data_IF_637128377222
#
_entry.id   IF_637128377222
#
_cell.length_a   1.000
_cell.length_b   1.000
_cell.length_c   1.000
_cell.angle_alpha   90.00
_cell.angle_beta   90.00
_cell.angle_gamma   90.00
#
_symmetry.space_group_name_H-M   'P 1'
#
loop_
_entity.id
_entity.type
_entity.pdbx_description
1 polymer ?
#
# COMPACT_ATOMS: atom_id res chain seq x y z
N UNK A 1 -6.40 -18.38 1.05
CA UNK A 1 -5.51 -19.71 0.93
C UNK A 1 -4.57 -19.99 -0.35
N UNK A 2 -3.17 -19.83 0.26
CA UNK A 2 -2.23 -20.39 -0.36
C UNK A 2 -2.82 -21.94 -1.04
N UNK A 3 -2.16 -21.69 -2.15
CA UNK A 3 -2.56 -22.96 -2.85
C UNK A 3 -1.38 -24.00 -2.66
N UNK A 4 -1.13 -24.75 -1.47
CA UNK A 4 0.17 -24.70 -1.03
C UNK A 4 0.52 -26.21 -1.95
N UNK A 5 -0.06 -26.65 -2.51
CA UNK A 5 0.45 -27.63 -3.55
C UNK A 5 0.93 -27.37 -4.56
N UNK A 6 1.16 -26.27 -5.00
CA UNK A 6 1.71 -25.39 -6.58
C UNK A 6 2.66 -24.85 -6.06
N UNK A 7 2.44 -23.84 -4.75
CA UNK A 7 3.63 -23.13 -4.17
C UNK A 7 3.83 -22.74 -2.86
N UNK A 8 5.39 -23.02 -2.11
CA UNK A 8 5.35 -21.69 -0.78
C UNK A 8 6.37 -21.43 -0.91
N UNK A 9 6.09 -20.58 0.60
CA UNK A 9 7.16 -19.22 0.40
C UNK A 9 7.86 -19.00 1.54
N UNK A 10 8.55 -18.86 1.81
CA UNK A 10 9.60 -18.39 3.28
C UNK A 10 10.37 -17.21 3.00
N UNK A 11 9.46 -16.43 3.74
CA UNK A 11 9.34 -14.95 3.45
C UNK A 11 10.83 -14.11 4.71
N UNK A 12 11.00 -15.43 5.61
CA UNK A 12 12.33 -15.05 6.52
C UNK A 12 13.38 -15.70 5.46
N UNK A 13 13.78 -16.19 4.74
CA UNK A 13 14.74 -16.50 4.06
C UNK A 13 14.39 -15.69 2.43
N UNK A 14 13.81 -15.66 1.78
CA UNK A 14 13.18 -14.79 0.93
C UNK A 14 13.75 -16.01 -0.22
N UNK A 15 12.80 -17.35 -0.22
CA UNK A 15 12.76 -18.59 -0.47
C UNK A 15 11.32 -18.87 -1.26
N UNK A 16 11.34 -19.50 -2.75
CA UNK A 16 10.25 -19.95 -3.37
C UNK A 16 10.67 -21.08 -3.16
N UNK A 17 9.29 -22.32 -2.72
CA UNK A 17 9.36 -23.64 -3.15
C UNK A 17 8.60 -23.59 -4.29
N UNK A 18 8.72 -24.35 -5.61
CA UNK A 18 7.45 -24.67 -6.63
C UNK A 18 7.39 -25.74 -6.98
N UNK A 19 6.27 -26.15 -6.74
CA UNK A 19 6.14 -28.07 -7.41
C UNK A 19 6.02 -27.92 -8.88
N UNK A 20 7.12 -29.04 -9.52
CA UNK A 20 7.81 -28.81 -11.04
C UNK A 20 7.48 -30.35 -11.50
N UNK A 21 7.19 -31.38 -12.33
CA UNK A 21 7.08 -32.65 -12.48
C UNK A 21 8.27 -33.22 -11.81
N UNK A 22 9.34 -33.35 -11.15
CA UNK A 22 10.67 -33.93 -10.64
C UNK A 22 10.20 -33.64 -9.29
N UNK A 23 9.38 -33.27 -8.41
CA UNK A 23 9.12 -32.81 -7.01
C UNK A 23 8.80 -31.37 -6.96
N UNK A 24 9.96 -30.86 -5.96
CA UNK A 24 9.77 -29.14 -5.42
C UNK A 24 11.36 -28.77 -5.81
N UNK A 25 11.07 -27.46 -7.11
CA UNK A 25 12.25 -26.44 -6.97
C UNK A 25 12.51 -25.76 -5.62
N UNK A 26 13.73 -25.24 -5.11
CA UNK A 26 13.42 -24.23 -4.13
C UNK A 26 14.38 -23.18 -5.21
N UNK A 27 14.03 -21.92 -5.22
CA UNK A 27 14.35 -20.86 -5.82
C UNK A 27 14.64 -19.42 -4.61
N UNK A 28 15.58 -18.81 -5.01
CA UNK A 28 15.75 -17.79 -4.31
C UNK A 28 15.20 -16.69 -4.91
N UNK A 29 14.10 -15.48 -3.99
CA UNK A 29 13.71 -14.63 -4.42
C UNK A 29 14.37 -13.82 -4.46
N UNK A 30 14.48 -12.69 -5.88
CA UNK A 30 14.96 -11.72 -5.71
C UNK A 30 14.12 -10.53 -4.77
N UNK A 31 14.92 -9.93 -3.86
CA UNK A 31 14.16 -8.85 -3.23
C UNK A 31 14.85 -7.59 -3.20
N UNK A 32 14.38 -6.77 -2.73
CA UNK A 32 14.96 -5.48 -1.58
C UNK A 32 14.43 -5.42 -0.83
N UNK A 33 15.06 -4.05 -0.04
CA UNK A 33 14.09 -3.23 1.00
C UNK A 33 13.06 -3.19 1.20
N UNK A 34 12.70 -2.50 -0.17
CA UNK A 34 11.01 -2.19 -0.10
C UNK A 34 9.92 -3.82 0.31
N UNK A 35 10.43 -4.61 0.30
CA UNK A 35 10.04 -6.07 0.30
C UNK A 35 10.09 -6.70 1.44
N UNK A 36 10.96 -6.22 2.26
CA UNK A 36 11.30 -6.38 3.70
C UNK A 36 9.80 -6.00 4.80
N UNK A 37 9.12 -5.04 4.18
CA UNK A 37 7.54 -4.56 4.67
C UNK A 37 6.55 -6.01 4.73
N UNK A 38 6.67 -6.95 4.08
CA UNK A 38 5.45 -8.11 3.75
C UNK A 38 6.23 -9.26 4.89
N UNK A 39 7.55 -9.43 5.25
CA UNK A 39 7.71 -10.21 6.18
C UNK A 39 6.23 -10.09 7.27
N UNK A 40 6.28 -11.24 7.89
CA UNK A 40 4.91 -11.16 8.95
C UNK A 40 3.42 -11.16 8.04
N UNK A 41 3.35 -11.00 7.13
CA UNK A 41 2.13 -10.66 6.47
C UNK A 41 1.74 -12.35 6.01
N UNK A 42 0.31 -12.11 6.03
CA UNK A 42 -0.14 -13.81 5.45
C UNK A 42 -0.24 -13.81 4.28
N UNK A 43 0.26 -14.69 3.61
CA UNK A 43 0.49 -14.81 2.10
C UNK A 43 -0.74 -15.50 1.74
N UNK A 44 -1.56 -15.01 0.62
CA UNK A 44 -2.77 -15.37 -0.46
C UNK A 44 -3.04 -15.99 -1.07
N UNK A 45 -3.31 -15.51 -2.81
CA UNK A 45 -2.67 -16.48 -4.23
C UNK A 45 -1.19 -15.91 -4.25
N UNK A 46 -0.91 -16.52 -5.57
CA UNK A 46 0.24 -16.42 -6.54
C UNK A 46 0.48 -17.15 -7.63
N UNK A 47 1.14 -16.22 -8.68
CA UNK A 47 1.24 -16.86 -9.76
C UNK A 47 2.60 -16.55 -10.48
N UNK A 48 3.09 -17.45 -11.04
CA UNK A 48 3.99 -17.00 -11.78
C UNK A 48 3.80 -16.08 -13.38
N UNK A 49 4.12 -15.44 -13.57
CA UNK A 49 3.87 -14.31 -14.66
C UNK A 49 5.46 -14.44 -15.47
N UNK A 50 5.68 -14.26 -16.77
CA UNK A 50 6.54 -14.42 -17.57
C UNK A 50 6.38 -13.25 -18.05
N UNK A 51 7.41 -12.34 -18.44
CA UNK A 51 7.69 -11.22 -19.23
C UNK A 51 8.78 -11.35 -19.71
N UNK A 52 9.68 -10.61 -20.66
CA UNK A 52 10.68 -10.38 -21.51
C UNK A 52 11.41 -10.36 -21.36
N UNK A 53 12.00 -9.85 -19.79
CA UNK A 53 13.23 -10.19 -18.79
C UNK A 53 13.20 -11.50 -17.87
N UNK A 54 11.98 -11.81 -17.73
CA UNK A 54 12.44 -13.27 -16.82
C UNK A 54 10.86 -13.78 -16.37
N UNK A 55 11.16 -14.75 -15.45
CA UNK A 55 9.75 -15.14 -14.50
C UNK A 55 9.68 -14.41 -13.00
N UNK A 56 8.60 -14.58 -12.45
CA UNK A 56 7.99 -13.51 -11.76
C UNK A 56 7.15 -14.46 -10.62
N UNK A 57 7.13 -14.08 -9.32
CA UNK A 57 6.23 -14.63 -8.46
C UNK A 57 5.21 -13.30 -7.65
N UNK A 58 4.21 -13.30 -8.77
CA UNK A 58 3.00 -12.38 -8.43
C UNK A 58 2.64 -12.62 -6.88
N UNK A 59 2.27 -12.57 -5.93
CA UNK A 59 2.10 -13.26 -4.69
C UNK A 59 1.19 -11.73 -4.26
N UNK A 60 0.14 -12.13 -3.79
CA UNK A 60 -1.17 -11.49 -2.48
C UNK A 60 -0.54 -11.55 -1.17
N UNK A 61 -0.51 -10.74 -0.42
CA UNK A 61 -0.07 -10.16 0.72
C UNK A 61 -1.63 -10.12 1.55
N UNK A 62 -2.21 -10.10 2.84
CA UNK A 62 -2.53 -9.63 3.50
C UNK A 62 -2.40 -9.94 4.96
N UNK A 63 -2.72 -8.43 5.60
CA UNK A 63 -2.87 -8.15 7.85
C UNK A 63 -4.18 -7.61 8.30
N UNK A 64 -4.51 -8.08 9.40
CA UNK A 64 -5.12 -7.91 9.85
C UNK A 64 -4.84 -6.11 10.26
N UNK A 65 -5.23 -4.71 10.20
CA UNK A 65 -4.88 -3.79 10.68
C UNK A 65 -6.13 -3.37 11.95
N UNK A 66 -5.89 -3.11 12.91
CA UNK A 66 -6.55 -2.72 14.06
C UNK A 66 -6.68 -1.55 14.05
N UNK A 67 -8.12 -1.13 13.81
CA UNK A 67 -8.65 0.05 13.77
C UNK A 67 -8.77 1.13 15.14
N UNK A 68 -7.43 1.75 15.04
CA UNK A 68 -7.93 2.72 16.80
C UNK A 68 -8.96 3.18 16.78
N UNK A 69 -9.97 3.03 18.00
CA UNK A 69 -11.03 4.10 18.16
C UNK A 69 -10.94 5.37 17.52
N UNK A 70 -12.25 5.73 17.01
CA UNK A 70 -12.45 6.97 16.45
C UNK A 70 -12.35 7.95 17.42
N UNK A 71 -11.37 8.97 18.47
CA UNK A 71 -11.79 9.54 18.77
C UNK A 71 -12.78 10.83 18.12
N UNK A 72 -13.59 10.92 17.46
CA UNK A 72 -13.78 12.23 16.43
C UNK A 72 -12.82 12.50 15.84
N UNK A 73 -12.08 11.16 15.35
CA UNK A 73 -10.91 11.70 14.40
C UNK A 73 -11.27 11.13 13.18
N UNK A 74 -10.69 11.53 11.94
CA UNK A 74 -10.68 10.74 10.42
C UNK A 74 -10.98 9.48 10.67
N UNK A 75 -12.57 8.94 9.61
CA UNK A 75 -12.69 7.89 9.62
C UNK A 75 -11.83 6.85 8.71
N UNK A 76 -12.07 7.92 7.46
CA UNK A 76 -11.18 8.16 5.99
C UNK A 76 -10.95 9.16 5.50
N UNK A 77 -10.16 8.93 5.17
CA UNK A 77 -8.93 9.91 3.99
C UNK A 77 -8.73 9.69 2.69
N UNK A 78 -9.76 9.89 1.69
CA UNK A 78 -9.05 9.84 0.29
C UNK A 78 -8.80 11.08 -0.30
N UNK A 79 -7.49 10.73 -0.63
CA UNK A 79 -6.72 11.67 -1.04
C UNK A 79 -6.44 11.75 -3.03
N UNK A 80 -6.34 12.69 -4.25
CA UNK A 80 -6.54 12.19 -5.18
C UNK A 80 -5.83 13.50 -5.49
N UNK A 81 -5.20 13.41 -6.93
CA UNK A 81 -3.96 14.45 -7.43
C UNK A 81 -4.89 16.00 -7.08
N UNK A 82 -6.16 16.19 -7.34
CA UNK A 82 -6.72 17.42 -7.55
C UNK A 82 -7.96 17.48 -6.09
N UNK A 83 -7.95 16.31 -5.34
CA UNK A 83 -8.77 16.32 -4.24
C UNK A 83 -8.19 16.28 -3.07
N UNK A 84 -8.81 16.73 -1.79
CA UNK A 84 -8.84 16.02 -0.62
C UNK A 84 -9.92 15.89 0.22
N UNK A 85 -10.48 14.22 0.47
CA UNK A 85 -11.67 14.11 1.16
C UNK A 85 -11.20 13.59 2.72
N UNK A 86 -12.20 14.07 3.63
CA UNK A 86 -11.35 13.48 4.77
C UNK A 86 -13.56 13.14 5.20
N UNK A 87 -13.19 12.52 5.48
CA UNK A 87 -14.46 11.58 6.66
C UNK A 87 -14.56 11.32 7.43
N UNK A 88 -15.65 12.02 8.45
CA UNK A 88 -15.41 11.75 10.32
C UNK A 88 -16.67 10.80 10.51
N UNK A 89 -17.32 10.31 11.66
CA UNK A 89 -18.53 9.75 11.82
C UNK A 89 -19.81 10.71 11.59
N UNK A 90 -19.46 12.16 11.87
CA UNK A 90 -20.22 13.09 12.24
C UNK A 90 -20.46 13.45 10.55
N UNK A 91 -19.66 13.91 9.69
CA UNK A 91 -19.35 14.55 8.23
C UNK A 91 -18.58 14.23 7.69
N UNK A 92 -18.58 14.26 5.92
CA UNK A 92 -17.56 13.82 4.83
C UNK A 92 -17.46 15.95 4.42
N UNK A 93 -15.74 15.89 4.32
CA UNK A 93 -15.82 17.35 3.60
C UNK A 93 -14.54 17.44 2.83
N UNK A 94 -14.52 17.61 1.46
CA UNK A 94 -13.81 17.65 0.68
C UNK A 94 -13.11 18.95 -0.03
N UNK A 95 -12.19 19.25 -0.53
CA UNK A 95 -11.09 20.26 -0.82
C UNK A 95 -10.81 19.68 -1.91
N UNK A 96 -10.49 20.89 -3.40
CA UNK A 96 -9.70 20.44 -4.07
C UNK A 96 -8.67 21.17 -4.07
N UNK A 97 -6.97 20.31 -4.24
CA UNK A 97 -6.10 20.52 -4.13
C UNK A 97 -5.28 20.85 -5.84
N UNK A 98 -4.63 22.42 -6.09
CA UNK A 98 -4.39 22.38 -7.19
C UNK A 98 -3.46 21.83 -7.78
N UNK A 99 -2.44 20.44 -7.41
CA UNK A 99 -1.41 19.95 -7.69
C UNK A 99 -0.76 19.77 -8.69
N UNK A 100 -0.16 20.17 -9.84
CA UNK A 100 -0.58 20.36 -11.06
C UNK A 100 0.49 18.85 -11.56
N UNK A 101 1.70 18.77 -10.88
CA UNK A 101 2.86 17.26 -10.86
C UNK A 101 2.01 16.18 -10.64
N UNK A 102 2.00 15.57 -11.03
CA UNK A 102 0.99 14.33 -10.52
C UNK A 102 1.72 12.94 -10.27
N UNK A 103 2.81 12.64 -9.92
CA UNK A 103 3.41 11.64 -9.06
C UNK A 103 4.14 11.89 -8.14
N UNK A 104 5.21 12.46 -8.34
CA UNK A 104 5.78 12.70 -7.09
C UNK A 104 5.62 13.26 -5.96
N UNK A 105 4.82 14.22 -6.27
CA UNK A 105 4.12 14.95 -5.27
C UNK A 105 3.40 14.71 -4.54
N UNK A 106 2.01 13.83 -4.96
CA UNK A 106 1.59 12.88 -4.45
C UNK A 106 1.41 11.82 -3.55
N UNK A 107 3.07 11.28 -4.41
CA UNK A 107 3.33 10.21 -3.47
C UNK A 107 3.94 10.94 -2.07
N UNK A 108 4.96 11.97 -2.54
CA UNK A 108 5.11 12.37 -0.97
C UNK A 108 4.00 13.27 -0.46
N UNK A 109 2.91 13.94 -0.45
CA UNK A 109 2.02 14.16 0.11
C UNK A 109 0.91 12.59 0.64
N UNK A 110 0.75 11.70 0.39
CA UNK A 110 -0.10 10.33 0.66
C UNK A 110 1.19 10.20 1.85
N UNK A 111 2.32 9.57 1.87
CA UNK A 111 3.62 9.49 2.40
C UNK A 111 3.87 9.98 4.03
N UNK A 112 3.53 11.46 3.64
CA UNK A 112 3.89 12.82 4.92
C UNK A 112 2.35 12.74 6.09
N UNK A 113 1.65 11.98 5.28
CA UNK A 113 0.29 11.79 6.06
C UNK A 113 -0.13 10.60 6.79
N UNK A 114 0.09 9.38 5.89
CA UNK A 114 0.19 7.95 6.56
C UNK A 114 1.36 8.36 7.71
N UNK A 115 2.69 8.83 7.83
CA UNK A 115 3.10 9.14 8.75
C UNK A 115 2.61 9.76 10.06
N UNK A 116 2.15 10.76 10.19
CA UNK A 116 1.03 11.46 11.19
C UNK A 116 -0.13 10.20 11.98
N UNK A 117 0.38 9.71 13.40
CA UNK A 117 -0.34 8.85 14.04
C UNK A 117 -2.03 9.07 14.62
N UNK A 118 -2.55 10.94 14.20
CA UNK A 118 -3.70 11.20 14.08
C UNK A 118 -3.80 12.47 12.88
N UNK A 119 -5.18 12.38 12.36
CA UNK A 119 -5.26 13.25 11.49
C UNK A 119 -6.64 14.03 11.48
N UNK A 120 -6.19 15.78 11.98
CA UNK A 120 -7.34 16.21 12.34
C UNK A 120 -7.71 17.22 10.97
N UNK A 121 -8.98 17.16 10.68
CA UNK A 121 -9.21 17.94 9.80
C UNK A 121 -9.06 19.37 9.43
N UNK A 122 -9.15 20.58 10.39
CA UNK A 122 -9.02 21.59 10.08
C UNK A 122 -7.55 21.91 9.74
N UNK A 123 -6.40 21.20 10.36
CA UNK A 123 -5.01 21.70 9.88
C UNK A 123 -5.03 20.91 9.03
N UNK A 124 -5.30 19.70 8.74
CA UNK A 124 -5.45 18.97 7.13
C UNK A 124 -5.88 19.44 5.78
N UNK A 125 -6.79 20.12 6.13
CA UNK A 125 -7.77 21.19 4.66
C UNK A 125 -6.97 22.40 4.66
N UNK A 126 -6.58 22.91 5.95
CA UNK A 126 -6.33 24.16 6.10
C UNK A 126 -4.44 23.89 4.91
N UNK A 127 -3.67 23.30 5.00
CA UNK A 127 -2.76 22.34 4.54
C UNK A 127 -2.26 22.64 3.25
N UNK A 128 -3.93 21.74 2.58
CA UNK A 128 -3.74 21.53 1.46
C UNK A 128 -4.66 22.46 0.39
N UNK A 129 -5.74 23.64 0.84
CA UNK A 129 -6.29 24.31 0.42
C UNK A 129 -5.20 25.40 -0.23
N UNK A 130 -5.73 26.27 -1.39
CA UNK A 130 -5.64 27.11 -2.44
C UNK A 130 -3.94 27.32 -2.36
N UNK A 131 -3.50 25.84 -2.82
CA UNK A 131 -1.59 25.61 -2.96
C UNK A 131 -1.57 25.98 -4.30
N UNK A 132 -2.37 27.00 -4.88
CA UNK A 132 -1.85 27.62 -6.07
C UNK A 132 -2.67 29.15 -6.11
N UNK A 133 -1.61 29.83 -5.39
CA UNK A 133 -2.15 31.23 -5.34
C UNK A 133 -0.90 32.46 -5.85
N UNK A 134 -0.89 31.74 -7.32
CA UNK A 134 -0.29 32.61 -8.41
C UNK A 134 -0.92 32.45 -9.39
N UNK A 135 -0.96 33.82 -9.86
CA UNK A 135 -1.91 34.01 -11.23
C UNK A 135 -1.67 33.07 -12.41
#
# INVERSE_FOLDING_TARGET
MLDDHLFSLDLENWEASIAVESGRARLKLLHGTYHEKFKGMKVGQAWLVKNEDGFYLKVVFSRAVELTEVNGKAIAVDINESNVAFGSEEHVSNIKSGEKVIRTAYFLKRRRLQSKPRLNEKPLLAKYRGRNTEE
#
